data_IF_388100278541
#
_entry.id   IF_388100278541
#
_cell.length_a   1.000
_cell.length_b   1.000
_cell.length_c   1.000
_cell.angle_alpha   90.00
_cell.angle_beta   90.00
_cell.angle_gamma   90.00
#
_symmetry.space_group_name_H-M   'P 1'
#
loop_
_entity.id
_entity.type
_entity.pdbx_description
1 polymer ?
#
# COMPACT_ATOMS: atom_id res chain seq x y z
N UNK A 1 -3.56 -6.66 8.94
CA UNK A 1 -2.00 -6.09 9.19
C UNK A 1 -1.29 -7.66 9.45
N UNK A 2 -0.34 -7.55 8.36
CA UNK A 2 0.47 -8.71 9.03
C UNK A 2 2.23 -8.28 8.63
N UNK A 3 2.48 -8.33 10.30
CA UNK A 3 3.90 -8.25 10.54
C UNK A 3 4.45 -9.32 10.09
N UNK A 4 5.79 -9.31 8.83
CA UNK A 4 6.46 -10.20 8.64
C UNK A 4 7.67 -9.45 8.65
N UNK A 5 8.54 -10.42 9.25
CA UNK A 5 10.17 -9.90 9.46
C UNK A 5 10.69 -8.65 9.73
N UNK A 6 9.64 -8.14 10.65
CA UNK A 6 10.06 -6.71 11.22
C UNK A 6 9.55 -6.10 10.12
N UNK A 7 8.62 -5.80 9.74
CA UNK A 7 8.21 -4.97 8.97
C UNK A 7 6.84 -5.10 8.84
N UNK A 8 5.96 -4.38 8.61
CA UNK A 8 4.51 -4.06 8.28
C UNK A 8 3.75 -4.18 7.15
N UNK A 9 2.89 -4.72 6.84
CA UNK A 9 2.08 -4.45 5.93
C UNK A 9 0.56 -4.40 6.09
N UNK A 10 0.01 -3.11 6.09
CA UNK A 10 -1.54 -2.03 6.13
C UNK A 10 -2.10 -2.50 5.46
N UNK A 11 -3.42 -1.92 5.45
CA UNK A 11 -4.73 -2.04 4.40
C UNK A 11 -6.05 -1.68 4.79
N UNK A 12 -6.21 -1.15 6.66
CA UNK A 12 -7.25 -1.63 7.46
C UNK A 12 -7.45 0.09 7.93
N UNK A 13 -8.26 0.59 8.01
CA UNK A 13 -8.62 1.67 8.64
C UNK A 13 -8.14 1.89 10.10
N UNK A 14 -7.72 2.77 10.10
CA UNK A 14 -7.34 2.77 11.96
C UNK A 14 -5.53 2.45 11.73
N UNK A 15 -4.91 3.50 10.90
CA UNK A 15 -3.35 3.21 11.42
C UNK A 15 -2.42 3.51 12.67
N UNK A 16 -2.12 2.96 13.46
CA UNK A 16 -1.72 3.47 14.72
C UNK A 16 -0.15 3.19 14.63
N UNK A 17 0.80 4.46 13.60
CA UNK A 17 1.90 3.52 13.80
C UNK A 17 2.66 3.25 15.40
N UNK A 18 2.74 3.54 16.19
CA UNK A 18 3.41 2.20 17.32
C UNK A 18 2.99 1.39 17.63
N UNK A 19 1.46 0.70 16.88
CA UNK A 19 1.69 -0.94 16.95
C UNK A 19 1.86 -1.27 16.04
N UNK A 20 2.13 -0.71 15.21
CA UNK A 20 1.77 -1.28 13.27
C UNK A 20 3.83 -1.23 13.00
N UNK A 21 4.28 0.01 12.74
CA UNK A 21 5.47 -0.31 12.43
C UNK A 21 6.61 -0.78 12.93
N UNK A 22 7.15 -2.25 12.34
CA UNK A 22 8.48 -2.31 13.23
C UNK A 22 9.45 -1.86 12.87
N UNK A 23 10.68 -2.06 13.19
CA UNK A 23 12.04 -1.26 13.41
C UNK A 23 12.72 -1.08 11.78
N UNK A 24 12.34 -1.64 10.81
CA UNK A 24 12.50 -1.51 9.40
C UNK A 24 11.45 -0.91 8.72
N UNK A 25 10.34 -0.45 9.48
CA UNK A 25 9.45 0.36 8.47
C UNK A 25 8.23 -0.52 8.05
N UNK A 26 7.10 0.22 7.64
CA UNK A 26 5.80 -0.46 7.37
C UNK A 26 5.23 -0.01 5.93
N UNK A 27 4.46 -0.95 5.05
CA UNK A 27 4.23 -0.26 3.84
C UNK A 27 2.56 -0.32 3.84
N UNK A 28 2.40 0.90 3.32
CA UNK A 28 0.56 0.50 3.59
C UNK A 28 0.16 0.86 1.84
N UNK A 29 -0.55 -0.75 1.69
CA UNK A 29 -1.05 -0.62 -0.02
C UNK A 29 -2.46 -0.66 0.41
N UNK A 30 -2.49 0.86 -0.62
CA UNK A 30 -3.99 1.48 -0.42
C UNK A 30 -4.92 1.78 -1.73
N UNK A 31 -6.37 1.18 -1.96
CA UNK A 31 -6.84 1.42 -2.45
C UNK A 31 -7.11 2.70 -3.29
N UNK A 32 -7.44 3.06 -4.39
CA UNK A 32 -7.28 4.39 -5.42
C UNK A 32 -9.20 4.65 -5.16
N UNK A 33 -9.49 4.98 -3.74
CA UNK A 33 -10.18 5.81 -3.42
C UNK A 33 -9.74 6.74 -2.47
N UNK A 34 -10.90 8.17 -3.19
CA UNK A 34 -10.82 9.13 -2.40
C UNK A 34 -10.81 9.40 -1.33
N UNK A 35 -11.70 9.07 -0.03
CA UNK A 35 -11.40 8.51 1.28
C UNK A 35 -10.48 7.98 1.56
N UNK A 36 -9.61 6.84 1.32
CA UNK A 36 -8.62 6.43 1.49
C UNK A 36 -7.28 6.42 0.97
N UNK A 37 -7.48 7.26 -0.12
CA UNK A 37 -6.02 8.33 -0.11
C UNK A 37 -6.08 9.63 0.62
N UNK A 38 -7.05 9.99 1.26
CA UNK A 38 -6.90 10.78 2.23
C UNK A 38 -6.89 10.68 3.53
N UNK A 39 -7.04 9.70 4.67
CA UNK A 39 -7.05 9.03 5.11
C UNK A 39 -5.59 8.62 5.31
N UNK A 40 -5.26 7.32 4.61
CA UNK A 40 -4.15 7.00 4.51
C UNK A 40 -2.72 7.93 4.36
N UNK A 41 -2.95 9.13 3.71
CA UNK A 41 -2.53 10.29 3.26
C UNK A 41 -1.71 10.45 4.25
N UNK A 42 -2.38 11.36 4.98
CA UNK A 42 -2.42 12.28 6.23
C UNK A 42 -1.71 11.49 7.37
N UNK A 43 -2.47 9.90 7.90
CA UNK A 43 -1.65 9.20 8.45
C UNK A 43 -0.48 8.86 8.37
N UNK A 44 0.30 8.62 6.90
CA UNK A 44 1.52 8.32 6.81
C UNK A 44 2.48 9.89 7.06
N UNK A 45 2.16 11.18 6.51
CA UNK A 45 2.56 12.04 7.06
C UNK A 45 2.75 12.41 8.27
N UNK A 46 1.74 12.01 9.20
CA UNK A 46 1.98 12.06 10.65
C UNK A 46 2.68 11.21 11.18
N UNK A 47 2.84 9.74 10.33
CA UNK A 47 3.54 8.97 11.13
C UNK A 47 5.59 9.53 10.96
N UNK A 48 4.98 9.84 9.29
CA UNK A 48 6.58 10.31 9.33
C UNK A 48 7.01 11.61 10.08
N UNK A 49 6.15 12.40 10.65
CA UNK A 49 6.52 13.55 11.36
C UNK A 49 6.96 13.01 12.79
N UNK A 50 6.51 11.83 13.17
CA UNK A 50 6.83 11.29 14.37
C UNK A 50 8.17 10.38 14.04
N UNK A 51 8.97 10.06 13.34
CA UNK A 51 9.80 9.68 13.10
C UNK A 51 9.90 7.89 12.58
N UNK A 52 8.83 8.01 11.98
CA UNK A 52 8.39 6.30 11.27
C UNK A 52 8.72 6.62 10.17
N UNK A 53 9.72 5.52 9.81
CA UNK A 53 9.61 4.79 8.17
C UNK A 53 8.34 4.28 7.87
N UNK A 54 7.56 5.09 6.80
CA UNK A 54 6.43 4.63 6.26
C UNK A 54 7.07 4.69 4.25
N UNK A 55 6.07 3.83 3.70
CA UNK A 55 5.46 3.96 2.71
C UNK A 55 4.52 3.79 2.28
N UNK A 56 3.76 4.24 1.01
CA UNK A 56 2.59 3.79 0.05
C UNK A 56 2.73 3.64 -1.26
N UNK A 57 1.87 2.60 -1.32
CA UNK A 57 1.50 2.11 -3.06
C UNK A 57 0.23 1.85 -2.81
N UNK A 58 -0.10 3.15 -4.34
CA UNK A 58 -2.02 3.16 -4.00
C UNK A 58 -1.99 1.73 -5.05
N UNK A 59 -3.37 1.29 -5.31
CA UNK A 59 -3.57 -0.23 -6.54
C UNK A 59 -5.23 0.67 -6.57
N UNK A 60 -4.94 0.36 -8.51
CA UNK A 60 -5.95 1.13 -9.01
C UNK A 60 -6.06 -0.18 -9.95
N UNK A 61 -6.51 -1.63 -10.07
CA UNK A 61 -6.85 -2.44 -10.92
C UNK A 61 -8.07 -2.44 -11.72
N UNK A 62 -9.17 -1.78 -11.43
CA UNK A 62 -10.31 -1.55 -12.11
C UNK A 62 -10.23 -0.88 -13.64
N UNK A 63 -10.34 -1.71 -14.66
CA UNK A 63 -10.43 -0.97 -15.56
C UNK A 63 -11.76 -1.17 -16.69
N UNK A 64 -12.88 -0.85 -15.66
CA UNK A 64 -14.43 -0.91 -16.10
C UNK A 64 -14.53 0.71 -16.32
N UNK A 65 -13.19 1.80 -15.20
CA UNK A 65 -13.40 2.98 -15.81
C UNK A 65 -12.35 3.40 -16.48
N UNK A 66 -12.57 4.56 -17.19
CA UNK A 66 -11.84 5.25 -18.73
C UNK A 66 -10.68 5.21 -18.05
N UNK A 67 -9.70 5.80 -18.55
CA UNK A 67 -8.05 6.41 -17.93
C UNK A 67 -8.51 7.61 -17.35
N UNK A 68 -7.65 8.19 -16.53
CA UNK A 68 -7.86 9.10 -16.02
C UNK A 68 -8.10 9.71 -15.98
N UNK A 69 -9.58 11.06 -15.75
CA UNK A 69 -9.74 12.37 -16.71
C UNK A 69 -10.07 12.98 -15.44
N UNK A 70 -8.71 13.19 -14.63
CA UNK A 70 -8.62 14.39 -13.41
C UNK A 70 -8.20 13.73 -12.41
N UNK A 71 -7.98 13.60 -10.89
CA UNK A 71 -6.50 13.45 -9.72
C UNK A 71 -7.64 12.22 -9.26
N UNK A 72 -8.53 11.25 -9.68
CA UNK A 72 -8.56 9.89 -8.93
C UNK A 72 -8.43 9.17 -10.46
N UNK A 73 -7.63 8.32 -10.18
CA UNK A 73 -7.83 6.88 -11.21
C UNK A 73 -8.94 5.88 -11.15
N UNK A 74 -8.42 4.75 -11.39
CA UNK A 74 -8.84 3.76 -11.80
C UNK A 74 -9.18 3.33 -10.11
N UNK A 75 -10.39 2.58 -9.60
CA UNK A 75 -10.69 2.12 -8.59
C UNK A 75 -9.33 1.39 -8.15
N UNK A 76 -9.56 0.87 -6.82
CA UNK A 76 -8.70 -0.19 -6.70
C UNK A 76 -9.85 -1.59 -6.33
N UNK A 77 -9.99 -2.57 -6.84
CA UNK A 77 -11.08 -3.43 -6.10
C UNK A 77 -10.00 -4.90 -5.91
N UNK A 78 -10.44 -6.00 -6.35
CA UNK A 78 -9.84 -7.38 -5.69
C UNK A 78 -8.52 -7.90 -6.05
N UNK A 79 -8.11 -6.91 -7.36
CA UNK A 79 -6.70 -7.15 -7.40
C UNK A 79 -5.78 -6.86 -6.80
N UNK A 80 -5.77 -6.15 -5.46
CA UNK A 80 -5.03 -5.44 -4.19
C UNK A 80 -4.57 -6.79 -3.28
N UNK A 81 -5.20 -7.81 -3.54
CA UNK A 81 -5.26 -9.00 -2.70
C UNK A 81 -3.56 -9.45 -3.25
N UNK A 82 -3.51 -10.01 -4.65
CA UNK A 82 -2.32 -9.99 -5.94
C UNK A 82 -1.54 -8.92 -5.43
N UNK A 83 -1.25 -7.75 -4.63
CA UNK A 83 -0.54 -6.99 -4.40
C UNK A 83 0.26 -6.82 -3.31
N UNK A 84 -0.77 -7.66 -1.94
CA UNK A 84 -0.49 -7.82 -0.67
C UNK A 84 0.52 -9.22 -0.86
N UNK A 85 0.15 -10.44 -1.92
CA UNK A 85 0.91 -11.55 -1.49
C UNK A 85 2.20 -11.17 -2.13
N UNK A 86 2.26 -10.35 -3.19
CA UNK A 86 3.70 -9.88 -3.83
C UNK A 86 4.51 -9.35 -2.59
N UNK A 87 3.89 -8.14 -2.32
CA UNK A 87 4.78 -7.70 -1.40
C UNK A 87 4.61 -8.30 0.15
N UNK A 88 3.75 -9.15 0.57
CA UNK A 88 4.31 -10.28 1.46
C UNK A 88 5.46 -11.25 1.64
N UNK A 89 6.13 -11.65 0.36
CA UNK A 89 6.72 -12.40 -0.09
C UNK A 89 7.89 -11.57 -0.30
N UNK A 90 7.85 -10.92 -0.35
CA UNK A 90 9.28 -9.82 -1.15
C UNK A 90 9.77 -9.67 0.57
N UNK A 91 8.76 -9.01 1.61
CA UNK A 91 9.13 -8.61 2.93
C UNK A 91 9.77 -9.92 3.81
N UNK A 92 9.20 -11.01 3.39
CA UNK A 92 9.30 -12.63 3.95
C UNK A 92 10.88 -12.96 3.31
N UNK A 93 11.62 -12.21 2.00
CA UNK A 93 12.60 -12.30 1.40
C UNK A 93 14.03 -11.34 2.56
N UNK A 94 13.49 -10.95 3.43
CA UNK A 94 14.63 -9.66 4.09
C UNK A 94 14.91 -8.61 3.56
N UNK A 95 13.96 -8.07 2.27
CA UNK A 95 13.92 -6.61 1.46
C UNK A 95 13.71 -5.46 2.29
N UNK A 96 14.67 -4.58 1.78
CA UNK A 96 14.24 -3.16 2.75
C UNK A 96 12.92 -3.06 2.00
N UNK A 97 12.20 -1.77 2.98
CA UNK A 97 11.03 -1.02 2.65
C UNK A 97 10.84 -0.66 1.35
N UNK A 98 12.19 0.26 0.93
CA UNK A 98 12.01 0.34 -0.90
C UNK A 98 12.05 -0.72 -1.95
N UNK A 99 12.33 -1.85 -1.46
CA UNK A 99 12.66 -3.03 -2.63
C UNK A 99 11.27 -3.93 -2.49
N UNK A 100 10.70 -3.74 -1.24
CA UNK A 100 9.40 -4.03 -1.43
C UNK A 100 8.33 -3.36 -2.01
N UNK A 101 8.55 -1.88 -1.59
CA UNK A 101 7.72 -0.95 -2.15
C UNK A 101 7.37 -0.84 -4.05
N UNK A 102 8.63 -1.17 -4.04
CA UNK A 102 9.23 -1.41 -5.73
C UNK A 102 8.44 -2.44 -6.25
N UNK A 103 8.25 -3.57 -5.11
CA UNK A 103 7.75 -4.95 -6.21
C UNK A 103 6.50 -4.88 -5.90
N UNK A 104 5.92 -4.51 -4.82
CA UNK A 104 4.50 -4.03 -5.11
C UNK A 104 3.67 -3.19 -5.61
N UNK A 105 5.00 -1.97 -5.86
CA UNK A 105 4.23 -0.95 -7.21
C UNK A 105 4.46 -1.54 -8.35
N UNK A 106 5.35 -2.56 -8.66
CA UNK A 106 5.13 -3.02 -10.23
C UNK A 106 4.22 -4.20 -10.06
N UNK A 107 3.78 -4.76 -9.17
CA UNK A 107 2.83 -5.70 -9.20
C UNK A 107 1.41 -5.12 -9.41
N UNK A 108 1.25 -3.69 -8.59
CA UNK A 108 -0.04 -3.30 -8.70
C UNK A 108 -0.20 -2.48 -10.35
N UNK A 109 0.75 -2.10 -11.08
CA UNK A 109 0.45 -1.93 -12.37
C UNK A 109 0.64 -2.57 -13.63
N UNK A 110 1.03 -3.96 -12.99
CA UNK A 110 0.60 -5.26 -13.73
C UNK A 110 -1.10 -5.71 -13.53
N UNK A 111 -1.59 -5.72 -12.13
CA UNK A 111 -2.87 -6.29 -12.34
C UNK A 111 -4.15 -5.85 -12.42
N UNK A 112 -4.74 -6.07 -13.24
CA UNK A 112 -6.03 -5.20 -13.83
C UNK A 112 -7.36 -6.42 -13.79
N UNK A 113 -8.12 -5.90 -13.28
CA UNK A 113 -9.44 -6.32 -12.98
C UNK A 113 -10.74 -5.78 -13.88
N UNK A 114 -11.29 -6.43 -14.73
CA UNK A 114 -12.81 -6.15 -15.30
C UNK A 114 -13.51 -6.55 -14.10
N UNK A 115 -14.82 -5.81 -14.18
CA UNK A 115 -15.97 -6.07 -13.24
C UNK A 115 -16.80 -6.21 -14.53
#
# INVERSE_FOLDING_TARGET
MYNINRQSISSIDGFQPGAVTGPIGCLMIVKNYTGDRLNFGLAAEQAKSEGYKVGIVIVGDDCALPPPRGIVGRRGLTGTILVHKVAGAAAATDLSLDEVAAEAKRASEMVIISC
#
